data_IF_512858589705
#
_entry.id   IF_512858589705
#
_cell.length_a   1.000
_cell.length_b   1.000
_cell.length_c   1.000
_cell.angle_alpha   90.00
_cell.angle_beta   90.00
_cell.angle_gamma   90.00
#
_symmetry.space_group_name_H-M   'P 1'
#
loop_
_entity.id
_entity.type
_entity.pdbx_description
1 polymer ?
#
# COMPACT_ATOMS: atom_id res chain seq x y z
N UNK A 1 -4.00 11.16 0.97
CA UNK A 1 -3.73 10.08 -0.27
C UNK A 1 -4.21 9.22 -1.22
N UNK A 2 -5.29 9.84 -2.02
CA UNK A 2 -5.77 9.17 -3.44
C UNK A 2 -5.76 10.43 -4.15
N UNK A 3 -4.68 9.96 -5.27
CA UNK A 3 -4.75 10.95 -6.33
C UNK A 3 -6.23 10.46 -7.00
N UNK A 4 -7.13 11.19 -8.45
CA UNK A 4 -7.79 10.94 -9.08
C UNK A 4 -7.96 9.62 -9.89
N UNK A 5 -8.85 8.31 -8.89
CA UNK A 5 -7.95 7.43 -9.85
C UNK A 5 -8.65 7.05 -11.19
N UNK A 6 -9.47 7.56 -11.57
CA UNK A 6 -9.77 7.73 -12.82
C UNK A 6 -8.55 8.07 -14.07
N UNK A 7 -7.75 9.18 -13.56
CA UNK A 7 -6.65 9.68 -14.76
C UNK A 7 -5.68 8.65 -14.93
N UNK A 8 -5.90 7.71 -14.21
CA UNK A 8 -5.20 5.97 -15.07
C UNK A 8 -5.53 5.84 -16.25
N UNK A 9 -6.40 6.08 -16.36
CA UNK A 9 -7.22 5.36 -17.99
C UNK A 9 -5.99 5.86 -19.14
N UNK A 10 -5.61 7.25 -18.89
CA UNK A 10 -4.91 7.76 -19.93
C UNK A 10 -4.45 6.33 -20.51
N UNK A 11 -3.28 6.08 -19.16
CA UNK A 11 -2.02 4.78 -19.47
C UNK A 11 -2.39 3.51 -19.88
N UNK A 12 -4.01 3.41 -19.67
CA UNK A 12 -3.93 1.75 -19.89
C UNK A 12 -4.07 1.36 -21.19
N UNK A 13 -4.00 0.27 -21.45
CA UNK A 13 -3.79 -0.40 -22.87
C UNK A 13 -5.43 -0.82 -23.10
N UNK A 14 -5.76 -1.11 -24.20
CA UNK A 14 -7.04 -2.01 -24.11
C UNK A 14 -7.88 -2.76 -23.04
N UNK A 15 -7.23 -3.80 -23.09
CA UNK A 15 -7.14 -5.49 -21.51
C UNK A 15 -7.14 -4.49 -20.78
N UNK A 16 -6.61 -3.47 -20.06
CA UNK A 16 -6.59 -3.16 -18.69
C UNK A 16 -7.81 -2.34 -18.65
N UNK A 17 -7.95 -1.10 -19.18
CA UNK A 17 -9.20 -0.88 -19.54
C UNK A 17 -10.35 -1.38 -19.42
N UNK A 18 -10.52 -2.49 -19.85
CA UNK A 18 -11.94 -3.30 -19.79
C UNK A 18 -11.66 -4.06 -18.17
N UNK A 19 -10.54 -4.47 -17.60
CA UNK A 19 -10.53 -4.66 -16.15
C UNK A 19 -11.16 -3.54 -15.14
N UNK A 20 -10.51 -2.31 -15.67
CA UNK A 20 -10.47 -1.17 -14.90
C UNK A 20 -12.07 -0.72 -14.73
N UNK A 21 -12.93 -1.22 -15.95
CA UNK A 21 -13.82 -1.11 -15.85
C UNK A 21 -14.98 -1.95 -14.96
N UNK A 22 -14.28 -3.15 -14.96
CA UNK A 22 -14.71 -3.99 -13.98
C UNK A 22 -14.25 -4.48 -13.04
N UNK A 23 -14.00 -3.55 -12.01
CA UNK A 23 -13.20 -3.49 -10.80
C UNK A 23 -13.70 -5.02 -9.86
N UNK A 24 -13.06 -5.90 -9.23
CA UNK A 24 -12.89 -7.21 -8.75
C UNK A 24 -12.96 -6.67 -7.14
N UNK A 25 -13.87 -6.37 -6.66
CA UNK A 25 -14.34 -6.67 -4.99
C UNK A 25 -13.92 -7.61 -4.11
N UNK A 26 -12.94 -7.12 -3.06
CA UNK A 26 -12.10 -8.04 -2.38
C UNK A 26 -13.45 -7.61 -0.79
N UNK A 27 -14.36 -8.17 -0.51
CA UNK A 27 -15.16 -7.74 0.51
C UNK A 27 -14.92 -8.34 1.66
N UNK A 28 -15.09 -8.35 2.76
CA UNK A 28 -14.31 -8.81 4.36
C UNK A 28 -15.26 -8.55 5.46
N UNK A 29 -14.82 -9.90 5.81
CA UNK A 29 -15.49 -9.53 7.81
C UNK A 29 -14.12 -8.98 8.61
N UNK A 30 -15.11 -8.53 9.75
CA UNK A 30 -13.99 -7.90 10.79
C UNK A 30 -12.94 -9.66 11.39
N UNK A 31 -11.67 -8.76 10.88
CA UNK A 31 -10.50 -10.09 11.60
C UNK A 31 -10.08 -10.56 10.34
N UNK A 32 -10.52 -10.33 8.94
CA UNK A 32 -9.88 -11.06 7.58
C UNK A 32 -9.08 -9.58 7.19
N UNK A 33 -8.42 -10.22 6.15
CA UNK A 33 -7.42 -9.41 5.38
C UNK A 33 -6.82 -9.64 4.15
N UNK A 34 -6.40 -8.46 3.40
CA UNK A 34 -6.46 -8.94 1.91
C UNK A 34 -4.84 -8.53 1.96
N UNK A 35 -4.42 -8.91 1.09
CA UNK A 35 -2.95 -8.94 0.78
C UNK A 35 -2.41 -8.33 -0.87
N UNK A 36 -2.26 -7.12 -1.03
CA UNK A 36 -1.74 -6.89 -2.53
C UNK A 36 -0.69 -6.32 -2.68
N UNK A 37 0.19 -6.81 -3.63
CA UNK A 37 1.52 -5.87 -3.68
C UNK A 37 1.37 -4.52 -4.33
N UNK A 38 2.59 -3.77 -4.40
CA UNK A 38 2.75 -2.62 -4.18
C UNK A 38 2.67 -1.71 -5.49
N UNK A 39 2.61 -2.58 -6.31
CA UNK A 39 1.84 -1.94 -7.99
C UNK A 39 0.84 -2.68 -8.56
N UNK A 40 -0.26 -3.48 -7.44
CA UNK A 40 -1.75 -3.99 -7.97
C UNK A 40 -2.63 -2.50 -7.53
N UNK A 41 -3.33 -2.50 -8.54
CA UNK A 41 -3.88 -1.01 -8.66
C UNK A 41 -5.27 -1.41 -7.73
N UNK A 42 -5.31 -0.23 -6.97
CA UNK A 42 -6.60 -0.77 -6.01
C UNK A 42 -6.97 0.41 -5.45
N UNK A 43 -8.51 0.44 -4.56
CA UNK A 43 -8.71 1.45 -4.29
C UNK A 43 -9.81 1.07 -3.84
N UNK A 44 -10.82 2.30 -2.82
CA UNK A 44 -12.04 2.16 -2.02
C UNK A 44 -12.95 2.48 -2.73
N UNK A 45 -14.21 2.33 -2.47
CA UNK A 45 -15.53 2.66 -3.32
C UNK A 45 -15.63 3.69 -1.98
N UNK A 46 -16.77 4.35 -2.27
CA UNK A 46 -18.14 5.54 -0.77
C UNK A 46 -18.13 4.54 -0.35
N UNK A 47 -18.13 4.83 1.06
CA UNK A 47 -18.88 4.41 2.06
C UNK A 47 -20.58 4.77 2.45
N UNK A 48 -21.30 4.26 1.49
CA UNK A 48 -22.87 4.74 1.93
C UNK A 48 -23.61 4.60 3.01
N UNK A 49 -23.10 3.57 3.72
CA UNK A 49 -23.53 3.01 5.53
C UNK A 49 -23.72 3.86 6.09
N UNK A 50 -24.14 3.87 7.65
CA UNK A 50 -24.63 4.62 8.68
C UNK A 50 -23.23 4.50 9.50
N UNK A 51 -22.41 3.68 9.27
CA UNK A 51 -21.31 3.10 10.48
C UNK A 51 -19.96 3.48 9.70
N UNK A 52 -18.75 3.85 10.39
CA UNK A 52 -17.79 4.25 9.23
C UNK A 52 -17.13 3.06 9.42
N UNK A 53 -16.13 2.60 8.42
CA UNK A 53 -15.40 1.91 8.18
C UNK A 53 -13.95 1.96 8.18
N UNK A 54 -13.27 0.89 9.42
CA UNK A 54 -12.70 0.92 9.86
C UNK A 54 -11.05 0.26 9.19
N UNK A 55 -10.56 0.43 9.05
CA UNK A 55 -9.55 -0.61 8.75
C UNK A 55 -7.76 0.08 9.05
N UNK A 56 -7.10 -1.18 9.06
CA UNK A 56 -5.67 -1.07 9.01
C UNK A 56 -4.82 -1.42 8.15
N UNK A 57 -3.52 -0.48 8.02
CA UNK A 57 -2.56 -0.93 6.24
C UNK A 57 -1.22 -1.18 7.54
N UNK A 58 -0.81 -2.48 6.77
CA UNK A 58 0.43 -3.03 7.29
C UNK A 58 1.15 -2.90 5.76
N UNK A 59 2.55 -1.63 5.64
CA UNK A 59 3.24 -1.72 4.59
C UNK A 59 4.68 -3.06 4.99
N UNK A 60 4.68 -4.10 4.09
CA UNK A 60 5.97 -4.66 4.36
C UNK A 60 6.78 -4.49 3.27
N UNK A 61 8.09 -4.91 3.69
CA UNK A 61 9.11 -4.60 2.48
C UNK A 61 10.38 -5.64 2.72
N UNK A 62 11.08 -6.41 2.02
CA UNK A 62 11.94 -7.10 1.82
C UNK A 62 13.07 -6.96 2.89
N UNK A 63 13.45 -8.07 3.64
CA UNK A 63 15.15 -7.69 4.06
C UNK A 63 15.83 -7.39 3.76
N UNK A 64 16.69 -5.92 3.85
CA UNK A 64 17.77 -5.61 3.08
C UNK A 64 17.93 -4.63 1.79
N UNK A 65 15.96 -4.27 2.18
CA UNK A 65 15.94 -2.82 1.09
C UNK A 65 16.51 -1.90 1.81
N UNK A 66 16.95 -1.39 1.21
CA UNK A 66 18.16 0.21 1.40
C UNK A 66 17.04 1.61 1.14
N UNK A 67 17.21 2.50 1.71
CA UNK A 67 16.32 3.86 1.67
C UNK A 67 17.08 4.56 0.14
N UNK A 68 16.35 4.78 -0.49
CA UNK A 68 16.07 5.52 -1.84
C UNK A 68 16.26 7.36 -1.15
N UNK A 69 15.96 7.72 -0.39
CA UNK A 69 16.15 9.40 -0.05
C UNK A 69 16.90 9.46 1.39
N UNK A 70 17.21 10.59 1.03
CA UNK A 70 17.77 11.53 2.45
C UNK A 70 16.72 11.89 3.25
N UNK A 71 15.53 12.14 3.14
CA UNK A 71 14.87 12.31 3.41
C UNK A 71 13.80 11.67 4.74
N UNK A 72 12.83 12.65 5.29
CA UNK A 72 12.30 11.63 6.25
C UNK A 72 11.20 11.09 5.30
N UNK A 73 10.90 9.75 5.59
CA UNK A 73 10.45 8.39 4.74
C UNK A 73 9.02 8.67 5.85
N UNK A 74 8.80 8.71 6.51
CA UNK A 74 7.35 9.18 7.76
C UNK A 74 7.19 10.47 8.46
N UNK A 75 6.42 10.80 8.92
CA UNK A 75 6.23 11.96 9.92
C UNK A 75 6.98 11.62 11.38
N UNK A 76 7.68 11.89 12.04
CA UNK A 76 8.08 11.29 13.25
C UNK A 76 9.03 10.37 13.35
N UNK A 77 9.41 10.02 12.25
CA UNK A 77 10.54 8.52 12.54
C UNK A 77 11.46 9.33 11.95
N UNK A 78 13.20 9.32 12.42
CA UNK A 78 13.83 9.60 11.72
C UNK A 78 14.93 9.36 10.65
N UNK A 79 15.10 9.89 9.06
CA UNK A 79 15.65 9.74 8.05
C UNK A 79 16.39 8.50 8.31
N UNK A 80 16.17 7.45 7.08
CA UNK A 80 17.59 6.98 6.71
C UNK A 80 18.17 7.42 5.31
N UNK A 81 18.93 7.46 5.71
CA UNK A 81 20.18 8.08 4.40
C UNK A 81 20.40 7.13 3.51
N UNK A 82 20.28 7.87 2.44
CA UNK A 82 19.95 6.85 1.20
C UNK A 82 21.44 5.75 0.96
N UNK A 83 21.04 4.75 0.48
CA UNK A 83 21.95 3.25 0.50
C UNK A 83 21.83 2.77 1.76
N UNK A 84 21.28 2.98 2.75
CA UNK A 84 21.30 2.39 4.27
C UNK A 84 20.19 1.69 4.12
N UNK A 85 20.60 0.71 5.17
CA UNK A 85 19.46 -0.40 4.62
C UNK A 85 18.15 -0.14 5.68
N UNK A 86 16.98 -0.28 5.43
CA UNK A 86 16.00 0.25 6.52
C UNK A 86 15.64 -0.77 7.38
N UNK A 87 16.14 -0.92 8.72
CA UNK A 87 15.81 -1.10 10.00
C UNK A 87 16.29 -0.37 11.31
N UNK A 88 16.26 -1.30 12.47
CA UNK A 88 15.84 -0.55 13.40
C UNK A 88 14.13 -1.02 13.94
N UNK A 89 14.26 0.53 15.25
CA UNK A 89 12.99 0.37 16.27
C UNK A 89 11.84 0.79 15.24
N UNK A 90 11.51 1.61 14.52
CA UNK A 90 10.77 2.01 13.31
C UNK A 90 10.33 0.96 12.11
N UNK A 91 11.71 0.29 11.87
CA UNK A 91 11.81 -0.69 10.65
C UNK A 91 11.71 -2.01 10.80
N UNK A 92 11.37 -3.04 11.91
CA UNK A 92 11.61 -3.67 12.75
C UNK A 92 11.36 -5.10 11.49
N UNK A 93 12.19 -6.19 11.89
CA UNK A 93 12.42 -7.55 11.14
C UNK A 93 10.69 -8.00 11.66
N UNK A 94 9.93 -8.41 11.17
CA UNK A 94 8.72 -9.20 11.26
C UNK A 94 8.46 -10.75 11.95
N UNK A 95 9.92 -11.37 11.44
CA UNK A 95 9.89 -12.73 11.50
C UNK A 95 11.38 -13.03 11.25
N UNK A 96 12.05 -14.12 12.37
CA UNK A 96 13.11 -14.57 11.99
C UNK A 96 13.15 -16.27 12.11
N UNK A 97 13.27 -16.95 11.08
CA UNK A 97 12.96 -18.19 10.88
C UNK A 97 13.92 -19.03 12.18
N UNK A 98 15.46 -18.05 12.62
CA UNK A 98 16.94 -18.79 13.25
C UNK A 98 16.56 -19.50 13.95
#
# INVERSE_FOLDING_TARGET
>A
IAGELQGIKDFLNADQKKQFENPQFAEVKAGEAIFHHSLTLHGSGENKSDKPRRAFVINVFADGVASDSNDSLLEGVPPVSKGQKMDGQFFPLLYDPA
#
